data_IF_657072125388
#
_entry.id   IF_657072125388
#
_cell.length_a   1.000
_cell.length_b   1.000
_cell.length_c   1.000
_cell.angle_alpha   90.00
_cell.angle_beta   90.00
_cell.angle_gamma   90.00
#
_symmetry.space_group_name_H-M   'P 1'
#
loop_
_entity.id
_entity.type
_entity.pdbx_description
1 polymer ?
#
# COMPACT_ATOMS: atom_id res chain seq x y z
N UNK A 1 4.08 -49.00 9.49
CA UNK A 1 5.02 -49.73 7.59
C UNK A 1 6.13 -49.21 7.74
N UNK A 2 7.16 -49.28 7.40
CA UNK A 2 8.56 -48.54 7.50
C UNK A 2 8.58 -48.98 5.45
N UNK A 3 9.87 -47.81 5.24
CA UNK A 3 10.60 -47.54 4.27
C UNK A 3 11.28 -46.51 4.51
N UNK A 4 12.13 -46.30 5.37
CA UNK A 4 13.98 -46.59 4.48
C UNK A 4 14.18 -45.93 2.68
N UNK A 5 15.01 -45.71 2.52
CA UNK A 5 16.35 -45.35 3.19
C UNK A 5 17.06 -43.71 2.62
N UNK A 6 18.36 -43.90 3.52
CA UNK A 6 19.61 -43.94 3.49
C UNK A 6 20.64 -42.77 2.24
N UNK A 7 21.00 -41.84 2.20
CA UNK A 7 22.36 -42.60 2.67
C UNK A 7 23.22 -40.81 3.46
N UNK A 8 23.72 -41.68 4.39
CA UNK A 8 25.40 -41.50 4.93
C UNK A 8 26.13 -39.71 4.84
N UNK A 9 26.26 -39.53 6.26
CA UNK A 9 27.72 -39.26 6.73
C UNK A 9 29.06 -38.91 6.28
N UNK A 10 29.00 -37.62 6.92
CA UNK A 10 30.85 -37.81 7.25
C UNK A 10 30.88 -36.91 8.78
N UNK A 11 31.58 -37.51 9.54
CA UNK A 11 31.20 -36.85 10.77
C UNK A 11 32.77 -35.90 10.76
N UNK A 12 33.09 -35.36 11.81
CA UNK A 12 33.63 -34.96 12.74
C UNK A 12 35.25 -34.40 12.31
N UNK A 13 35.81 -33.71 12.48
CA UNK A 13 37.31 -33.40 13.46
C UNK A 13 37.35 -31.68 13.55
N UNK A 14 36.84 -31.43 14.58
CA UNK A 14 37.29 -29.56 14.77
C UNK A 14 38.22 -30.31 16.25
N UNK A 15 39.79 -30.97 15.42
CA UNK A 15 40.57 -31.38 16.73
C UNK A 15 41.90 -29.43 17.37
N UNK A 16 41.73 -29.24 18.23
CA UNK A 16 42.42 -28.09 19.15
C UNK A 16 44.09 -28.24 18.94
N UNK A 17 44.35 -27.23 18.26
CA UNK A 17 46.49 -26.99 18.31
C UNK A 17 46.53 -25.98 18.94
N UNK A 18 47.49 -26.21 19.89
CA UNK A 18 47.73 -25.45 20.88
C UNK A 18 49.06 -24.49 20.43
N UNK A 19 49.24 -23.36 20.82
CA UNK A 19 50.53 -22.80 21.16
C UNK A 19 52.30 -23.93 21.42
N UNK A 20 52.94 -23.08 20.63
CA UNK A 20 54.47 -23.40 20.62
C UNK A 20 55.31 -22.77 20.40
N UNK A 21 56.40 -22.08 20.99
CA UNK A 21 57.00 -21.28 20.64
C UNK A 21 58.80 -21.68 20.46
N UNK A 22 59.27 -21.36 19.24
CA UNK A 22 60.65 -21.64 18.44
C UNK A 22 60.90 -20.86 17.62
N UNK A 23 61.70 -20.02 18.02
CA UNK A 23 62.56 -19.24 16.76
C UNK A 23 63.07 -19.92 15.49
N UNK A 24 63.03 -19.33 14.31
CA UNK A 24 64.71 -19.64 13.60
C UNK A 24 64.41 -18.00 12.54
N UNK A 25 65.52 -17.82 12.39
CA UNK A 25 65.42 -16.28 11.45
C UNK A 25 66.21 -16.94 10.20
N UNK A 26 65.40 -17.31 9.06
CA UNK A 26 66.03 -17.62 7.81
C UNK A 26 65.18 -16.03 7.15
N UNK A 27 65.99 -15.52 6.64
CA UNK A 27 65.59 -14.36 5.11
C UNK A 27 65.20 -15.72 3.88
N UNK A 28 64.48 -15.53 3.32
CA UNK A 28 63.85 -16.03 2.23
C UNK A 28 62.72 -14.94 1.81
N UNK A 29 63.49 -14.34 1.05
CA UNK A 29 62.77 -13.92 -0.39
C UNK A 29 62.95 -14.85 -1.19
N UNK A 30 61.64 -14.88 -2.51
CA UNK A 30 61.07 -15.47 -3.33
C UNK A 30 59.35 -16.39 -2.84
N UNK A 31 58.66 -15.74 -3.70
CA UNK A 31 58.27 -15.61 -4.89
C UNK A 31 57.24 -14.24 -5.16
N UNK A 32 57.27 -12.87 -5.99
CA UNK A 32 56.18 -12.35 -6.49
C UNK A 32 55.15 -13.24 -7.45
N UNK A 33 54.50 -13.62 -6.62
CA UNK A 33 52.73 -14.45 -7.27
C UNK A 33 51.08 -14.07 -6.76
N UNK A 34 51.17 -12.50 -7.17
CA UNK A 34 50.08 -11.72 -7.08
C UNK A 34 49.71 -10.80 -7.89
N UNK A 35 49.61 -11.26 -9.12
CA UNK A 35 49.28 -10.36 -10.18
C UNK A 35 48.15 -10.98 -10.91
N UNK A 36 46.69 -10.92 -10.61
CA UNK A 36 45.48 -11.06 -11.38
C UNK A 36 44.56 -10.87 -10.65
N UNK A 37 44.47 -9.82 -10.09
CA UNK A 37 43.22 -8.81 -9.27
C UNK A 37 43.38 -7.76 -9.41
N UNK A 38 44.18 -6.87 -10.50
CA UNK A 38 44.29 -5.61 -10.26
C UNK A 38 43.50 -4.50 -10.10
N UNK A 39 42.02 -5.39 -9.94
CA UNK A 39 40.85 -4.32 -9.70
C UNK A 39 40.79 -4.31 -8.36
N UNK A 40 41.21 -4.97 -7.36
CA UNK A 40 41.10 -4.82 -6.25
C UNK A 40 42.13 -3.72 -5.38
N UNK A 41 43.33 -3.80 -5.64
CA UNK A 41 44.17 -2.77 -5.41
C UNK A 41 43.82 -1.33 -5.26
N UNK A 42 43.12 -0.89 -6.75
CA UNK A 42 42.66 0.64 -6.82
C UNK A 42 41.43 0.91 -5.23
N UNK A 43 40.47 -0.04 -4.65
CA UNK A 43 39.78 -0.35 -3.81
C UNK A 43 40.20 0.10 -3.15
N UNK A 44 41.36 -0.66 -2.28
CA UNK A 44 41.78 -0.55 -1.09
C UNK A 44 43.04 1.04 -1.20
N UNK A 45 43.00 1.43 -1.77
CA UNK A 45 43.30 2.67 -1.89
C UNK A 45 42.79 3.79 -1.54
N UNK A 46 41.40 3.48 -2.49
CA UNK A 46 40.33 4.46 -2.43
C UNK A 46 39.67 4.61 -0.78
N UNK A 47 39.60 3.54 -0.11
CA UNK A 47 38.94 3.34 1.17
C UNK A 47 39.93 4.02 2.17
N UNK A 48 41.45 4.68 2.06
CA UNK A 48 42.05 5.68 3.03
C UNK A 48 41.42 6.89 3.08
N UNK A 49 41.73 7.15 4.05
CA UNK A 49 41.11 8.35 4.06
C UNK A 49 41.84 9.28 3.68
N UNK A 50 42.89 9.38 3.45
CA UNK A 50 43.96 10.63 2.69
C UNK A 50 43.65 10.14 1.16
N UNK A 51 43.19 9.26 0.55
CA UNK A 51 43.40 9.17 -0.50
C UNK A 51 41.88 9.47 -1.20
N UNK A 52 40.93 9.26 -0.10
CA UNK A 52 39.42 9.30 -0.81
C UNK A 52 39.12 10.74 -1.56
N UNK A 53 39.72 11.48 -1.12
CA UNK A 53 39.08 12.80 -1.99
C UNK A 53 40.06 12.89 -3.35
N UNK A 54 41.10 12.44 -3.42
CA UNK A 54 42.04 12.60 -5.05
C UNK A 54 40.60 11.19 -5.67
N UNK A 55 40.19 10.14 -5.13
CA UNK A 55 39.40 9.05 -5.43
C UNK A 55 38.27 9.72 -6.14
N UNK A 56 37.59 10.61 -5.18
CA UNK A 56 36.01 11.08 -5.58
C UNK A 56 36.34 12.55 -6.35
N UNK A 57 37.59 13.56 -6.72
CA UNK A 57 37.40 13.88 -7.71
C UNK A 57 37.70 13.40 -9.02
N UNK A 58 38.49 11.68 -8.76
CA UNK A 58 38.67 11.49 -10.56
C UNK A 58 37.80 10.12 -10.78
N UNK A 59 36.16 10.48 -9.66
CA UNK A 59 34.98 9.34 -10.01
C UNK A 59 35.49 8.15 -10.29
N UNK A 60 36.56 7.35 -9.27
CA UNK A 60 37.31 5.88 -9.19
C UNK A 60 35.74 5.12 -8.91
N UNK A 61 35.33 4.20 -9.00
CA UNK A 61 34.43 3.47 -8.81
C UNK A 61 34.24 2.96 -7.11
N UNK A 62 33.26 3.12 -6.38
CA UNK A 62 33.78 2.68 -4.92
C UNK A 62 33.89 4.29 -3.91
N UNK A 63 33.74 5.42 -4.43
CA UNK A 63 33.58 6.74 -3.84
C UNK A 63 32.91 7.75 -4.29
N UNK A 64 31.70 7.96 -3.24
CA UNK A 64 30.72 9.02 -4.03
C UNK A 64 31.38 10.41 -3.61
N UNK A 65 31.20 11.26 -4.28
CA UNK A 65 31.58 12.35 -4.67
C UNK A 65 30.52 13.52 -3.79
N UNK A 66 31.53 14.87 -2.48
CA UNK A 66 30.70 15.46 -1.86
C UNK A 66 29.42 15.36 -1.97
N UNK A 67 29.12 16.13 -3.14
CA UNK A 67 27.70 16.45 -4.01
C UNK A 67 26.58 15.13 -3.66
N UNK A 68 27.20 13.58 -4.14
CA UNK A 68 26.38 12.44 -4.27
C UNK A 68 26.24 12.11 -2.85
N UNK A 69 27.44 12.03 -1.68
CA UNK A 69 27.55 12.12 -0.30
C UNK A 69 26.26 12.64 0.47
N UNK A 70 26.45 13.92 0.32
CA UNK A 70 25.14 15.09 0.41
C UNK A 70 24.07 14.86 0.48
N UNK A 71 23.43 14.29 -1.21
CA UNK A 71 22.45 14.17 -1.76
C UNK A 71 21.43 12.54 -1.23
N UNK A 72 22.69 11.46 -1.19
CA UNK A 72 22.05 10.19 -0.08
C UNK A 72 21.99 10.61 1.21
N UNK A 73 22.71 11.19 2.07
CA UNK A 73 22.18 11.37 3.62
C UNK A 73 21.22 12.32 3.56
N UNK A 74 19.88 13.36 2.52
CA UNK A 74 18.93 13.72 2.19
C UNK A 74 18.14 12.63 1.75
N UNK A 75 18.51 11.69 0.92
CA UNK A 75 17.70 10.93 1.03
C UNK A 75 17.53 10.06 2.02
N UNK A 76 18.69 9.31 2.21
CA UNK A 76 18.42 8.52 3.98
C UNK A 76 17.62 8.75 4.95
N UNK A 77 17.99 10.08 4.89
CA UNK A 77 17.51 10.68 6.35
C UNK A 77 15.67 10.85 6.09
N UNK A 78 15.29 11.62 4.42
CA UNK A 78 14.12 11.63 4.18
C UNK A 78 13.37 9.86 4.58
N UNK A 79 14.20 8.96 4.09
CA UNK A 79 13.62 7.84 3.88
C UNK A 79 12.60 7.26 2.95
N UNK A 80 11.82 8.49 1.85
CA UNK A 80 10.97 8.47 1.21
C UNK A 80 11.10 7.81 -0.12
N UNK A 81 10.75 6.99 -0.92
CA UNK A 81 10.73 6.12 -2.20
C UNK A 81 11.09 6.85 -3.16
N UNK A 82 10.09 8.93 -3.05
CA UNK A 82 10.70 9.56 -4.08
C UNK A 82 12.19 10.26 -3.86
N UNK A 83 12.67 10.28 -2.35
CA UNK A 83 14.10 10.44 -2.37
C UNK A 83 15.04 9.10 -3.25
N UNK A 84 14.72 8.51 -2.89
CA UNK A 84 15.54 7.16 -3.59
C UNK A 84 15.75 6.91 -5.07
N UNK A 85 14.38 7.45 -5.63
CA UNK A 85 14.34 7.22 -6.96
C UNK A 85 15.15 8.71 -7.47
N UNK A 86 14.79 9.65 -6.83
CA UNK A 86 15.12 11.21 -7.45
C UNK A 86 17.38 10.74 -7.43
N UNK A 87 17.67 10.13 -6.26
CA UNK A 87 19.36 9.64 -5.93
C UNK A 87 19.46 9.17 -7.02
N UNK A 88 18.84 8.02 -7.67
CA UNK A 88 19.44 6.89 -8.54
C UNK A 88 19.01 7.33 -9.66
N UNK A 89 17.87 7.88 -10.22
CA UNK A 89 17.89 9.11 -10.93
C UNK A 89 19.21 10.04 -11.46
N UNK A 90 19.93 10.59 -10.55
CA UNK A 90 20.79 11.28 -10.53
C UNK A 90 22.35 10.69 -10.88
N UNK A 91 22.22 9.67 -9.82
CA UNK A 91 23.73 8.73 -10.02
C UNK A 91 23.62 7.30 -10.40
N UNK A 92 22.91 7.03 -10.82
CA UNK A 92 22.53 5.90 -11.44
C UNK A 92 23.45 4.48 -11.48
N UNK A 93 24.86 5.07 -11.51
CA UNK A 93 25.91 3.98 -10.76
C UNK A 93 26.83 4.82 -10.20
N UNK A 94 25.82 5.30 -8.96
CA UNK A 94 26.99 5.74 -7.69
C UNK A 94 26.95 5.01 -6.44
N UNK A 95 28.05 4.99 -5.82
CA UNK A 95 27.90 4.33 -4.57
C UNK A 95 26.86 3.63 -3.62
N UNK A 96 26.08 4.77 -3.49
CA UNK A 96 24.79 4.02 -2.81
C UNK A 96 23.49 3.93 -3.80
N UNK A 97 23.75 3.46 -4.84
CA UNK A 97 22.45 2.89 -6.26
C UNK A 97 22.13 1.89 -5.73
N UNK A 98 22.73 0.50 -4.98
CA UNK A 98 22.60 -0.40 -4.60
C UNK A 98 21.43 -0.08 -3.69
N UNK A 99 22.25 0.55 -2.78
CA UNK A 99 21.28 0.72 -1.32
C UNK A 99 19.92 1.09 -1.43
N UNK A 100 20.04 2.46 -2.62
CA UNK A 100 19.14 3.09 -2.70
C UNK A 100 18.05 2.03 -3.68
N UNK A 101 18.23 1.14 -4.41
CA UNK A 101 17.50 0.09 -5.18
C UNK A 101 16.84 -0.93 -4.17
N UNK A 102 17.61 -1.90 -3.20
CA UNK A 102 17.35 -2.41 -2.39
C UNK A 102 16.38 -1.62 -1.23
N UNK A 103 16.41 -0.37 -0.92
CA UNK A 103 14.78 0.30 -0.31
C UNK A 103 13.65 0.32 -1.45
N UNK A 104 14.00 0.34 -2.41
CA UNK A 104 13.09 0.67 -3.40
C UNK A 104 12.20 -0.61 -3.20
N UNK A 105 12.91 -1.70 -3.39
CA UNK A 105 12.65 -3.02 -3.55
C UNK A 105 11.95 -3.15 -2.41
N UNK A 106 12.24 -3.14 -1.04
CA UNK A 106 11.95 -3.58 0.02
C UNK A 106 10.54 -2.43 0.56
N UNK A 107 10.10 -1.83 -0.45
CA UNK A 107 9.14 -0.81 -0.04
C UNK A 107 7.74 -1.63 -0.07
N UNK A 108 7.19 -0.81 1.14
CA UNK A 108 6.08 -1.20 1.71
C UNK A 108 4.51 -0.50 0.71
N UNK A 109 4.06 -1.77 0.09
CA UNK A 109 2.84 -1.23 -0.52
C UNK A 109 1.69 -0.36 0.35
N UNK A 110 1.38 0.62 1.05
CA UNK A 110 0.13 1.30 1.45
C UNK A 110 -0.88 1.41 1.12
N UNK A 111 -1.92 0.59 1.16
CA UNK A 111 -3.26 0.75 0.75
C UNK A 111 -4.56 1.39 2.28
N UNK A 112 -4.86 2.63 1.65
CA UNK A 112 -5.67 3.42 2.25
C UNK A 112 -7.06 3.57 1.64
N UNK A 113 -7.79 3.30 1.97
CA UNK A 113 -9.50 4.27 2.18
C UNK A 113 -10.15 4.29 2.38
N UNK A 114 -10.59 5.65 1.79
CA UNK A 114 -11.24 7.02 1.91
C UNK A 114 -12.48 7.16 1.04
N UNK A 115 -13.84 7.61 1.66
CA UNK A 115 -15.02 7.89 1.30
C UNK A 115 -14.99 9.51 0.75
N UNK A 116 -15.38 9.68 -0.68
CA UNK A 116 -15.46 11.12 -1.22
C UNK A 116 -16.77 11.33 -0.12
N UNK A 117 -17.22 12.95 -0.56
CA UNK A 117 -18.27 13.86 -0.28
C UNK A 117 -19.33 12.64 -0.61
N UNK A 118 -20.43 12.92 -0.15
CA UNK A 118 -21.75 12.04 -0.07
C UNK A 118 -22.38 12.88 -1.74
N UNK A 119 -22.83 11.88 -2.08
CA UNK A 119 -23.78 12.89 -3.25
C UNK A 119 -25.73 11.64 -3.57
N UNK A 120 -26.20 12.74 -4.13
CA UNK A 120 -27.68 12.20 -4.24
C UNK A 120 -27.73 11.82 -5.79
N UNK A 121 -28.18 10.66 -5.86
CA UNK A 121 -28.70 9.89 -6.87
C UNK A 121 -29.98 9.63 -7.20
N UNK A 122 -30.74 10.09 -7.79
CA UNK A 122 -32.31 9.88 -7.89
C UNK A 122 -32.63 9.00 -8.82
N UNK A 123 -33.61 8.10 -8.55
CA UNK A 123 -34.60 7.24 -8.94
C UNK A 123 -36.11 7.29 -8.76
N UNK A 124 -36.09 6.42 -10.22
CA UNK A 124 -37.99 6.44 -10.14
C UNK A 124 -38.45 5.29 -8.60
N UNK A 125 -39.59 5.62 -8.30
CA UNK A 125 -39.93 4.93 -7.49
C UNK A 125 -41.37 4.96 -7.48
N UNK A 126 -42.24 3.71 -7.46
CA UNK A 126 -43.85 4.03 -7.19
C UNK A 126 -44.01 3.03 -5.65
N UNK A 127 -45.10 3.41 -4.94
CA UNK A 127 -45.50 2.85 -3.42
C UNK A 127 -46.80 2.36 -3.93
N UNK A 128 -47.17 1.44 -3.63
CA UNK A 128 -48.85 1.05 -3.78
C UNK A 128 -49.08 1.00 -2.10
N UNK A 129 -50.16 1.25 -1.98
CA UNK A 129 -51.30 1.57 -1.07
C UNK A 129 -51.40 0.15 -0.13
N UNK A 130 -50.80 0.17 1.08
CA UNK A 130 -50.72 -1.09 1.74
C UNK A 130 -52.39 -1.08 2.22
N UNK A 131 -52.40 -2.45 2.70
CA UNK A 131 -54.52 -2.37 3.11
C UNK A 131 -54.36 -2.25 4.70
N UNK A 132 -53.55 -1.45 5.25
CA UNK A 132 -53.48 -0.98 6.85
C UNK A 132 -54.33 0.45 6.56
N UNK A 133 -55.84 0.67 7.35
CA UNK A 133 -56.16 1.82 7.17
C UNK A 133 -55.64 2.87 8.26
N UNK A 134 -55.38 3.78 7.93
CA UNK A 134 -55.02 5.04 8.55
C UNK A 134 -56.57 6.04 8.92
N UNK A 135 -56.42 6.45 10.45
CA UNK A 135 -57.27 7.80 10.43
C UNK A 135 -57.86 8.95 9.99
N UNK A 136 -56.97 8.98 9.36
CA UNK A 136 -56.55 10.83 8.19
C UNK A 136 -55.97 10.40 7.10
N UNK A 137 -56.29 10.95 5.85
CA UNK A 137 -55.27 10.67 4.70
C UNK A 137 -53.87 11.08 4.74
N UNK A 138 -53.59 12.16 5.74
CA UNK A 138 -52.18 12.62 6.24
C UNK A 138 -51.59 11.86 7.31
N UNK A 139 -51.77 10.90 7.55
CA UNK A 139 -51.65 9.77 8.70
C UNK A 139 -51.36 8.76 7.04
N UNK A 140 -52.28 8.36 6.48
CA UNK A 140 -52.37 7.27 5.46
C UNK A 140 -51.17 7.68 4.47
N UNK A 141 -50.98 8.91 4.45
CA UNK A 141 -49.62 9.31 3.34
C UNK A 141 -48.20 9.48 3.87
N UNK A 142 -48.27 9.88 5.73
CA UNK A 142 -46.91 9.77 6.24
C UNK A 142 -46.31 7.86 6.41
N UNK A 143 -47.58 7.43 6.83
CA UNK A 143 -47.26 6.06 6.42
C UNK A 143 -46.46 5.37 5.56
N UNK A 144 -47.20 5.66 3.84
CA UNK A 144 -47.22 5.25 3.09
C UNK A 144 -45.51 5.64 2.38
N UNK A 145 -44.76 6.60 2.12
CA UNK A 145 -43.87 7.56 2.69
C UNK A 145 -43.08 6.60 3.59
N UNK A 146 -43.06 6.54 4.34
CA UNK A 146 -42.19 5.60 5.08
C UNK A 146 -41.96 3.93 4.54
N UNK A 147 -43.06 3.66 4.31
CA UNK A 147 -42.97 2.43 3.84
C UNK A 147 -42.34 2.17 2.49
N UNK A 148 -42.15 3.41 1.64
CA UNK A 148 -41.18 3.83 0.22
C UNK A 148 -40.43 3.78 0.48
N UNK A 149 -39.62 4.68 2.34
CA UNK A 149 -38.33 4.62 1.89
C UNK A 149 -37.58 3.40 2.52
N UNK A 150 -38.15 2.71 3.16
CA UNK A 150 -37.80 1.12 3.74
C UNK A 150 -37.81 0.52 2.49
N UNK A 151 -38.82 0.52 1.88
CA UNK A 151 -38.27 -0.48 0.47
C UNK A 151 -37.77 0.19 -0.46
N UNK A 152 -37.40 1.46 -0.86
CA UNK A 152 -36.53 2.03 -1.60
C UNK A 152 -35.26 1.77 -0.69
N UNK A 153 -34.73 1.85 -0.08
CA UNK A 153 -33.71 0.86 1.00
C UNK A 153 -33.69 -0.44 1.20
N UNK A 154 -33.97 -1.38 0.41
CA UNK A 154 -34.05 -2.15 0.34
C UNK A 154 -33.98 -3.67 -0.74
N UNK A 155 -34.59 -2.27 -1.96
CA UNK A 155 -34.63 -2.61 -3.00
C UNK A 155 -33.96 -1.58 -4.39
N UNK A 156 -34.28 -0.75 -4.63
CA UNK A 156 -33.84 0.89 -5.28
C UNK A 156 -32.56 1.36 -5.01
N UNK A 157 -32.55 1.53 -3.88
CA UNK A 157 -30.65 1.77 -3.30
C UNK A 157 -29.64 0.73 -2.73
N UNK A 158 -30.44 -0.89 -2.77
CA UNK A 158 -29.59 -1.43 -2.33
C UNK A 158 -28.34 -1.81 -3.27
N UNK A 159 -28.30 -1.67 -4.19
CA UNK A 159 -27.01 -1.53 -5.06
C UNK A 159 -26.15 -0.90 -4.73
N UNK A 160 -26.19 0.32 -3.38
CA UNK A 160 -25.32 1.46 -2.99
C UNK A 160 -24.84 0.84 -2.23
N UNK A 161 -25.70 -0.25 -1.30
CA UNK A 161 -25.11 -0.42 -0.12
C UNK A 161 -23.73 -1.42 0.32
N UNK A 162 -23.28 -1.70 -0.86
CA UNK A 162 -21.80 -2.84 -0.35
C UNK A 162 -20.97 -2.25 -2.00
N UNK A 163 -19.70 -2.83 -1.71
CA UNK A 163 -18.88 -2.79 -2.91
C UNK A 163 -17.91 -1.00 -2.91
N UNK A 164 -18.01 -0.40 -3.91
CA UNK A 164 -17.04 0.60 -4.33
C UNK A 164 -17.98 1.78 -3.43
N UNK A 165 -19.53 1.51 -3.21
CA UNK A 165 -20.38 2.58 -2.76
C UNK A 165 -20.59 2.41 -1.19
N UNK A 166 -21.34 2.94 -0.93
CA UNK A 166 -21.59 2.97 0.85
C UNK A 166 -22.83 4.01 0.85
N UNK A 167 -24.43 3.86 0.94
CA UNK A 167 -25.22 4.09 1.25
C UNK A 167 -25.13 4.93 2.39
N UNK A 168 -25.44 5.84 2.59
CA UNK A 168 -25.60 7.25 3.73
C UNK A 168 -27.01 7.53 3.81
N UNK A 169 -28.05 7.21 3.35
CA UNK A 169 -29.37 7.84 3.39
C UNK A 169 -30.37 7.27 2.20
N UNK A 170 -31.73 7.60 2.45
CA UNK A 170 -32.40 7.21 1.51
C UNK A 170 -34.01 8.24 2.01
N UNK A 171 -34.24 9.00 0.69
CA UNK A 171 -35.66 9.53 1.09
C UNK A 171 -36.32 9.41 0.13
N UNK A 172 -37.57 9.43 0.08
CA UNK A 172 -38.72 9.24 -1.25
C UNK A 172 -39.56 10.86 -1.05
N UNK A 173 -39.40 11.16 -2.22
CA UNK A 173 -40.35 12.37 -2.74
C UNK A 173 -41.27 11.37 -3.26
N UNK A 174 -42.70 11.90 -3.17
CA UNK A 174 -43.84 11.22 -3.46
C UNK A 174 -44.71 12.08 -4.43
N UNK A 175 -45.48 11.99 -5.74
CA UNK A 175 -46.08 12.83 -6.69
C UNK A 175 -47.53 11.86 -6.42
N UNK A 176 -47.90 12.27 -7.71
CA UNK A 176 -49.42 11.21 -8.12
C UNK A 176 -50.00 10.36 -6.82
N UNK A 177 -50.32 11.18 -5.80
CA UNK A 177 -51.02 10.28 -4.74
C UNK A 177 -52.59 9.69 -5.27
N UNK A 178 -52.66 8.66 -4.70
CA UNK A 178 -53.68 7.61 -4.84
C UNK A 178 -54.27 7.49 -3.39
N UNK A 179 -55.49 8.16 -2.92
CA UNK A 179 -56.08 7.72 -1.92
C UNK A 179 -57.50 6.87 -1.47
N UNK A 180 -58.07 6.25 -1.07
CA UNK A 180 -59.35 5.74 -1.20
C UNK A 180 -59.48 5.59 0.60
N UNK A 181 -60.74 5.24 0.63
CA UNK A 181 -61.23 4.67 1.78
C UNK A 181 -61.76 3.32 1.89
N UNK A 182 -61.04 2.48 2.91
CA UNK A 182 -61.19 1.71 3.16
C UNK A 182 -61.14 0.85 4.87
N UNK A 183 -62.20 0.05 4.55
CA UNK A 183 -62.44 -0.29 6.32
C UNK A 183 -62.47 0.44 7.04
N UNK A 184 -63.12 1.86 7.08
CA UNK A 184 -63.66 3.03 8.06
C UNK A 184 -62.51 4.01 8.22
N UNK A 185 -60.87 3.55 7.64
CA UNK A 185 -59.99 4.24 7.40
C UNK A 185 -59.63 4.55 6.07
N UNK A 186 -58.47 5.64 6.00
CA UNK A 186 -58.03 6.10 4.72
C UNK A 186 -56.81 4.77 4.41
N UNK A 187 -56.16 4.29 3.13
CA UNK A 187 -55.08 3.97 2.53
C UNK A 187 -54.21 4.97 1.54
N UNK A 188 -53.47 5.28 1.30
CA UNK A 188 -52.80 5.55 0.65
C UNK A 188 -51.20 5.06 -0.75
N UNK A 189 -51.10 5.48 -1.51
CA UNK A 189 -50.16 5.06 -2.28
C UNK A 189 -49.65 6.25 -3.59
N UNK A 190 -49.01 6.01 -4.33
CA UNK A 190 -48.90 6.47 -5.40
C UNK A 190 -47.77 6.21 -6.77
N UNK A 191 -48.27 6.91 -7.57
CA UNK A 191 -47.32 5.80 -8.78
C UNK A 191 -46.09 6.48 -9.23
N UNK A 192 -46.06 8.13 -9.23
CA UNK A 192 -45.04 8.67 -9.21
C UNK A 192 -44.26 9.20 -8.41
N UNK A 193 -42.86 9.06 -8.03
CA UNK A 193 -42.01 9.09 -7.15
C UNK A 193 -40.85 9.31 -7.53
N UNK A 194 -40.08 9.85 -6.56
CA UNK A 194 -38.33 9.59 -6.46
C UNK A 194 -38.04 9.24 -5.55
N UNK A 195 -36.72 8.12 -5.42
CA UNK A 195 -36.20 7.80 -4.35
C UNK A 195 -34.66 8.61 -4.45
N UNK A 196 -34.54 9.41 -3.54
CA UNK A 196 -33.02 9.97 -3.30
C UNK A 196 -31.93 9.11 -2.15
N UNK A 197 -31.02 8.35 -3.57
CA UNK A 197 -29.90 7.64 -2.10
C UNK A 197 -28.75 8.35 -2.24
N UNK A 198 -28.56 8.74 -0.87
CA UNK A 198 -27.42 9.36 -0.87
C UNK A 198 -25.86 8.57 -0.69
N UNK A 199 -25.41 8.52 -1.11
CA UNK A 199 -23.60 7.44 -1.44
C UNK A 199 -22.67 8.38 -1.22
N UNK A 200 -21.84 7.49 -0.86
CA UNK A 200 -19.96 8.00 -0.67
C UNK A 200 -19.68 6.78 -1.89
N UNK A 201 -19.07 7.14 -2.58
CA UNK A 201 -18.14 6.11 -3.30
C UNK A 201 -16.58 5.95 -2.56
N UNK A 202 -16.35 4.99 -2.44
CA UNK A 202 -15.15 4.28 -1.48
C UNK A 202 -13.77 4.72 -3.09
N UNK A 203 -13.17 5.23 -2.16
CA UNK A 203 -11.35 5.38 -3.13
C UNK A 203 -10.60 4.67 -2.60
N UNK A 204 -9.74 4.13 -3.28
CA UNK A 204 -8.27 3.64 -2.55
C UNK A 204 -7.58 4.42 -3.11
N UNK A 205 -6.77 4.96 -2.21
CA UNK A 205 -5.03 5.11 -2.26
C UNK A 205 -3.83 4.32 -2.13
N UNK A 206 -3.15 4.72 -3.10
CA UNK A 206 -1.84 3.71 -2.67
C UNK A 206 -0.65 4.07 -2.99
N UNK A 207 0.00 4.21 -1.20
CA UNK A 207 1.51 4.82 -1.13
C UNK A 207 2.25 4.05 -1.12
N UNK A 208 3.70 4.36 -1.66
CA UNK A 208 4.58 3.35 -0.84
C UNK A 208 5.74 4.07 0.30
N UNK A 209 5.75 3.02 1.09
CA UNK A 209 6.77 3.22 2.42
C UNK A 209 7.93 2.52 2.37
N UNK A 210 8.51 3.70 1.74
CA UNK A 210 10.29 3.23 2.10
C UNK A 210 10.99 3.55 3.58
N UNK A 211 9.81 3.67 4.33
CA UNK A 211 10.57 3.63 5.85
C UNK A 211 10.99 2.32 6.61
N UNK A 212 10.53 1.00 5.91
CA UNK A 212 10.60 -0.11 6.93
C UNK A 212 12.51 -0.62 6.21
N UNK A 213 13.03 -1.01 7.86
CA UNK A 213 14.11 -1.30 7.42
C UNK A 213 14.88 -2.33 7.68
#
# INVERSE_FOLDING_TARGET
MTFLGVVDSITSVFRKSPFATGGSLTAGLLALGVISDLGGAGQFMCQQSWFRPVCSVLHLQGVASPAEQKMWDSAAKGQTCDGYRTYIATYADGEFASQATARLTAARRIESETFLAPQDFVLPVAHRADLTPYPTEAAARAAALASAESYARDTTCAGYASGEFRLKGVRVEADGWTCRSYRGGTICGFDQGKAVCTVSARTISVAEDCSVR
#
